data_IF_096033397826
#
_entry.id   IF_096033397826
#
_cell.length_a   1.000
_cell.length_b   1.000
_cell.length_c   1.000
_cell.angle_alpha   90.00
_cell.angle_beta   90.00
_cell.angle_gamma   90.00
#
_symmetry.space_group_name_H-M   'P 1'
#
loop_
_entity.id
_entity.type
_entity.pdbx_description
1 polymer ?
#
# COMPACT_ATOMS: atom_id res chain seq x y z
N UNK A 1 34.75 -37.21 0.68
CA UNK A 1 35.51 -36.68 2.13
C UNK A 1 34.61 -36.03 3.07
N UNK A 2 34.18 -36.27 3.73
CA UNK A 2 33.36 -35.77 4.78
C UNK A 2 33.67 -34.67 5.91
N UNK A 3 32.36 -34.24 6.37
CA UNK A 3 32.54 -33.44 7.66
C UNK A 3 32.72 -31.66 7.12
N UNK A 4 31.90 -30.70 7.34
CA UNK A 4 31.17 -31.00 9.18
C UNK A 4 29.80 -29.74 9.18
N UNK A 5 28.82 -30.32 9.66
CA UNK A 5 27.80 -29.63 10.38
C UNK A 5 28.48 -28.60 11.52
N UNK A 6 27.96 -26.98 11.79
CA UNK A 6 27.99 -26.42 13.14
C UNK A 6 26.83 -25.73 12.94
N UNK A 7 25.72 -26.21 14.00
CA UNK A 7 24.26 -25.83 14.15
C UNK A 7 24.76 -25.03 15.35
N UNK A 8 24.61 -23.86 15.73
CA UNK A 8 24.53 -22.73 16.91
C UNK A 8 23.11 -22.14 17.10
N UNK A 9 22.72 -22.59 17.24
CA UNK A 9 21.64 -21.91 18.45
C UNK A 9 21.95 -20.78 20.14
N UNK A 10 20.96 -19.84 19.72
CA UNK A 10 21.06 -19.16 21.11
C UNK A 10 19.64 -18.26 20.79
N UNK A 11 18.26 -18.34 21.57
CA UNK A 11 18.23 -17.98 23.01
C UNK A 11 17.45 -16.55 22.91
N UNK A 12 16.14 -16.43 23.40
CA UNK A 12 15.01 -15.50 23.10
C UNK A 12 15.37 -14.70 24.89
N UNK A 13 14.97 -13.39 24.50
CA UNK A 13 14.76 -12.83 25.66
C UNK A 13 13.26 -12.07 25.29
N UNK A 14 12.30 -12.10 26.11
CA UNK A 14 11.06 -10.77 26.22
C UNK A 14 11.37 -10.45 27.42
N UNK A 15 10.73 -8.90 27.07
CA UNK A 15 10.71 -7.86 27.72
C UNK A 15 9.43 -7.62 28.02
N UNK A 16 8.42 -7.79 28.39
CA UNK A 16 7.22 -6.51 28.79
C UNK A 16 7.60 -5.55 29.78
N UNK A 17 7.11 -4.96 28.98
CA UNK A 17 6.61 -3.18 30.10
C UNK A 17 5.42 -2.87 30.00
N UNK A 18 4.97 -3.17 31.08
CA UNK A 18 3.24 -2.33 31.36
C UNK A 18 3.36 -0.70 31.85
N UNK A 19 3.18 0.20 31.32
CA UNK A 19 2.78 1.40 32.18
C UNK A 19 1.24 1.53 32.22
N UNK A 20 1.08 1.92 33.59
CA UNK A 20 -0.51 2.49 33.79
C UNK A 20 0.12 3.89 34.34
N UNK A 21 -0.59 5.13 33.66
CA UNK A 21 -0.51 6.16 34.83
C UNK A 21 -1.84 6.70 33.90
N UNK A 22 -2.71 6.91 35.64
CA UNK A 22 -3.72 7.40 35.94
C UNK A 22 -3.76 8.61 36.49
N UNK A 23 -4.04 10.17 36.30
CA UNK A 23 -3.73 11.18 37.33
C UNK A 23 -4.53 12.42 36.86
N UNK A 24 -5.36 13.21 37.44
CA UNK A 24 -6.75 14.23 37.33
C UNK A 24 -5.76 15.36 37.45
N UNK A 25 -6.47 16.46 36.93
CA UNK A 25 -6.94 17.77 37.65
C UNK A 25 -6.66 19.00 36.68
N UNK A 26 -7.80 19.85 36.72
CA UNK A 26 -8.43 20.76 36.13
C UNK A 26 -8.09 22.10 37.29
N UNK A 27 -7.97 23.05 37.04
CA UNK A 27 -8.92 23.87 36.20
C UNK A 27 -8.36 25.79 35.67
N UNK A 28 -8.90 25.94 35.08
CA UNK A 28 -9.09 27.71 35.68
C UNK A 28 -9.93 28.07 34.67
N UNK A 29 -11.14 28.56 34.95
CA UNK A 29 -12.10 29.57 33.82
C UNK A 29 -11.13 31.12 34.06
N UNK A 30 -11.45 31.98 32.63
CA UNK A 30 -11.61 33.41 32.61
C UNK A 30 -13.11 33.74 31.90
N UNK A 31 -13.98 34.29 32.98
CA UNK A 31 -14.94 34.70 32.48
C UNK A 31 -15.04 35.98 31.84
N UNK A 32 -15.36 36.27 30.30
CA UNK A 32 -15.45 37.60 29.60
C UNK A 32 -16.43 37.19 28.59
N UNK A 33 -17.60 38.46 29.04
CA UNK A 33 -18.99 38.56 27.86
C UNK A 33 -19.54 39.37 28.78
N UNK A 34 -19.91 40.46 27.29
CA UNK A 34 -19.56 40.61 26.02
C UNK A 34 -19.61 41.78 25.32
N UNK A 35 -19.48 41.95 24.26
CA UNK A 35 -19.77 42.39 23.22
C UNK A 35 -20.18 42.39 22.01
N UNK A 36 -21.46 43.25 21.36
CA UNK A 36 -22.25 42.80 20.27
C UNK A 36 -21.84 42.43 18.96
N UNK A 37 -22.64 41.49 18.39
CA UNK A 37 -22.66 40.37 17.05
C UNK A 37 -21.90 41.22 15.76
N UNK A 38 -21.64 40.74 15.14
CA UNK A 38 -21.97 40.13 13.91
C UNK A 38 -22.85 38.89 13.40
N UNK A 39 -23.88 38.43 12.69
CA UNK A 39 -24.01 37.44 12.54
C UNK A 39 -23.32 36.60 11.78
N UNK A 40 -22.74 35.40 11.92
CA UNK A 40 -21.97 35.07 10.94
C UNK A 40 -22.92 33.23 10.78
N UNK A 41 -22.59 32.92 9.18
CA UNK A 41 -23.41 32.21 8.77
C UNK A 41 -22.86 30.42 9.17
N UNK A 42 -23.53 29.64 9.33
CA UNK A 42 -23.12 28.04 10.21
C UNK A 42 -22.79 27.50 8.78
N UNK A 43 -21.34 27.14 9.05
CA UNK A 43 -20.57 26.34 7.97
C UNK A 43 -20.75 24.93 8.68
N UNK A 44 -21.05 24.82 7.33
CA UNK A 44 -21.31 22.82 7.46
C UNK A 44 -19.79 22.02 7.80
N UNK A 45 -20.08 21.33 9.37
CA UNK A 45 -19.56 20.58 9.82
C UNK A 45 -18.15 19.93 8.88
N UNK A 46 -16.68 20.07 9.76
CA UNK A 46 -16.19 19.07 9.14
C UNK A 46 -16.24 17.80 10.21
N UNK A 47 -16.38 16.53 9.76
CA UNK A 47 -16.10 15.26 10.80
C UNK A 47 -14.48 14.87 11.79
N UNK A 48 -14.69 15.38 12.81
CA UNK A 48 -13.60 15.07 13.76
C UNK A 48 -12.97 13.82 13.14
N UNK A 49 -11.77 14.15 13.26
CA UNK A 49 -10.68 12.92 12.67
C UNK A 49 -10.65 12.08 13.82
N UNK A 50 -11.63 11.04 13.18
CA UNK A 50 -11.03 9.66 14.24
C UNK A 50 -9.65 8.74 14.13
N UNK A 51 -8.59 9.11 15.07
CA UNK A 51 -7.32 8.62 14.89
C UNK A 51 -7.84 7.11 15.27
N UNK A 52 -8.62 6.19 14.76
CA UNK A 52 -8.54 4.88 14.67
C UNK A 52 -7.41 4.49 14.91
N UNK A 53 -6.54 4.11 15.72
CA UNK A 53 -5.41 2.65 16.23
C UNK A 53 -4.88 2.01 14.67
N UNK A 54 -3.47 2.50 14.72
CA UNK A 54 -2.23 2.39 13.85
C UNK A 54 -1.74 1.09 14.44
N UNK A 55 -2.57 0.12 14.49
CA UNK A 55 -2.21 -0.98 14.93
C UNK A 55 -0.68 -1.78 14.52
N UNK A 56 0.30 -1.87 15.48
CA UNK A 56 1.63 -2.20 15.43
C UNK A 56 1.69 -3.82 15.52
N UNK A 57 0.56 -4.20 14.43
CA UNK A 57 0.66 -5.62 14.17
C UNK A 57 1.97 -5.85 13.47
N UNK A 58 2.68 -7.22 13.79
CA UNK A 58 3.62 -7.50 13.11
C UNK A 58 3.63 -7.84 11.56
N UNK A 59 3.83 -6.76 10.88
CA UNK A 59 4.05 -6.64 9.23
C UNK A 59 3.83 -7.56 8.29
N UNK A 60 1.69 -7.53 8.44
CA UNK A 60 0.64 -8.32 8.35
C UNK A 60 1.10 -8.01 6.59
N UNK A 61 1.52 -8.73 5.72
CA UNK A 61 1.58 -7.96 4.39
C UNK A 61 0.07 -7.83 4.00
N UNK A 62 -0.06 -6.85 3.16
CA UNK A 62 -1.20 -6.48 2.75
C UNK A 62 -0.99 -6.88 0.79
N UNK A 63 -2.28 -7.93 0.77
CA UNK A 63 -2.42 -9.00 -0.42
C UNK A 63 -3.36 -7.90 -1.31
N UNK A 64 -2.97 -8.62 -2.57
CA UNK A 64 -4.02 -8.38 -3.71
C UNK A 64 -4.19 -9.85 -4.31
N UNK A 65 -5.39 -10.39 -4.08
CA UNK A 65 -6.02 -11.60 -4.03
C UNK A 65 -6.75 -11.54 -5.78
N UNK A 66 -6.29 -13.00 -6.13
CA UNK A 66 -6.59 -13.54 -7.88
C UNK A 66 -7.76 -13.31 -7.98
N UNK A 67 -8.98 -13.97 -6.87
CA UNK A 67 -10.10 -14.32 -6.98
C UNK A 67 -11.22 -13.41 -7.30
N UNK A 68 -11.14 -12.13 -6.99
CA UNK A 68 -11.28 -10.95 -7.02
C UNK A 68 -11.16 -10.53 -8.67
N UNK A 69 -10.25 -10.84 -8.93
CA UNK A 69 -9.77 -10.46 -10.76
C UNK A 69 -10.97 -10.77 -12.22
N UNK A 70 -11.36 -12.23 -11.77
CA UNK A 70 -11.98 -13.13 -12.28
C UNK A 70 -13.74 -12.35 -12.12
N UNK A 71 -14.07 -11.69 -10.82
CA UNK A 71 -15.35 -11.23 -10.58
C UNK A 71 -15.90 -9.88 -11.09
N UNK A 72 -14.33 -9.02 -11.66
CA UNK A 72 -14.32 -7.72 -12.34
C UNK A 72 -15.12 -7.74 -14.10
N UNK A 73 -15.73 -6.60 -13.53
CA UNK A 73 -16.48 -5.46 -15.12
C UNK A 73 -15.17 -4.89 -15.15
N UNK A 74 -15.23 -5.00 -16.94
CA UNK A 74 -14.17 -4.04 -17.69
C UNK A 74 -14.37 -2.72 -17.79
N UNK A 75 -13.16 -2.25 -17.18
CA UNK A 75 -12.89 -0.74 -17.07
C UNK A 75 -12.40 -0.34 -17.96
N UNK A 76 -12.20 1.19 -18.22
CA UNK A 76 -11.99 1.74 -19.95
C UNK A 76 -10.59 1.91 -18.87
N UNK A 77 -9.50 1.44 -19.63
CA UNK A 77 -8.01 1.73 -19.34
C UNK A 77 -7.81 3.52 -19.55
N UNK A 78 -7.76 4.25 -18.18
CA UNK A 78 -7.04 5.23 -19.06
C UNK A 78 -5.55 5.03 -18.72
N UNK A 79 -4.17 6.04 -19.06
CA UNK A 79 -3.00 5.94 -18.95
C UNK A 79 -2.55 6.20 -18.05
N UNK A 80 -1.54 5.52 -16.94
CA UNK A 80 -1.10 5.63 -16.34
C UNK A 80 0.14 7.25 -16.18
N UNK A 81 0.16 7.62 -15.01
CA UNK A 81 0.73 8.77 -14.94
C UNK A 81 2.19 8.77 -14.56
N UNK A 82 3.08 9.25 -15.27
CA UNK A 82 4.62 9.58 -15.28
C UNK A 82 5.33 10.32 -14.35
N UNK A 83 6.43 10.10 -13.87
CA UNK A 83 7.36 10.64 -13.65
C UNK A 83 6.99 12.28 -12.27
N UNK A 84 6.86 13.37 -12.92
CA UNK A 84 7.01 14.49 -12.74
C UNK A 84 5.17 14.74 -12.26
N UNK A 85 4.50 13.95 -13.13
CA UNK A 85 3.18 14.15 -13.17
C UNK A 85 2.45 13.61 -12.27
N UNK A 86 3.50 12.21 -11.58
CA UNK A 86 3.01 11.50 -10.71
C UNK A 86 2.18 12.22 -9.48
N UNK A 87 0.98 10.61 -9.06
CA UNK A 87 0.24 11.22 -8.03
C UNK A 87 1.31 11.48 -6.88
N UNK A 88 0.96 13.39 -5.69
CA UNK A 88 1.63 13.17 -4.48
C UNK A 88 1.89 12.47 -3.84
N UNK A 89 2.98 11.83 -2.80
CA UNK A 89 2.66 10.92 -1.98
C UNK A 89 3.03 11.84 -0.22
N UNK A 90 2.78 11.55 0.54
CA UNK A 90 3.29 12.06 1.99
C UNK A 90 4.51 12.37 2.28
N UNK A 91 5.69 11.47 1.71
CA UNK A 91 6.90 11.45 2.04
C UNK A 91 7.69 10.63 0.97
N UNK A 92 9.00 11.21 0.21
CA UNK A 92 9.57 10.24 -0.35
C UNK A 92 10.28 9.27 0.13
N UNK A 93 10.25 8.25 -1.46
CA UNK A 93 10.94 6.39 -0.86
C UNK A 93 11.36 6.29 -1.95
N UNK A 94 12.39 5.17 -1.79
CA UNK A 94 12.57 4.24 -2.61
C UNK A 94 12.22 2.66 -2.89
N UNK A 95 12.81 1.86 -3.76
CA UNK A 95 13.13 0.90 -4.35
C UNK A 95 13.86 -0.12 -5.29
N UNK A 96 14.46 -0.71 -5.55
CA UNK A 96 15.25 -2.07 -6.18
C UNK A 96 15.06 -2.56 -6.41
N UNK A 97 14.91 -2.80 -7.68
CA UNK A 97 14.47 -4.56 -8.24
C UNK A 97 15.27 -5.74 -8.27
N UNK A 98 14.70 -6.80 -7.40
CA UNK A 98 16.06 -8.00 -7.60
C UNK A 98 16.24 -8.34 -8.81
N UNK A 99 16.90 -9.20 -8.59
CA UNK A 99 17.40 -9.93 -10.07
C UNK A 99 16.36 -10.92 -10.77
N UNK A 100 15.17 -11.15 -10.20
CA UNK A 100 13.90 -11.84 -10.41
C UNK A 100 13.28 -11.37 -11.14
N UNK A 101 12.95 -9.43 -11.08
CA UNK A 101 12.02 -8.75 -11.88
C UNK A 101 12.73 -8.51 -13.06
N UNK A 102 13.88 -9.08 -13.45
CA UNK A 102 14.58 -8.09 -14.59
C UNK A 102 13.04 -8.34 -16.10
N UNK A 103 12.61 -9.36 -16.34
CA UNK A 103 11.85 -9.31 -17.47
C UNK A 103 10.34 -8.76 -16.98
N UNK A 104 10.17 -8.01 -16.34
CA UNK A 104 9.12 -7.05 -15.97
C UNK A 104 9.94 -5.80 -15.82
N UNK A 105 10.77 -5.75 -15.63
CA UNK A 105 11.40 -4.47 -14.76
C UNK A 105 11.12 -2.72 -15.56
N UNK A 106 10.36 -3.10 -17.13
CA UNK A 106 9.82 -2.02 -17.67
C UNK A 106 8.29 -1.01 -16.98
N UNK A 107 8.03 -2.68 -16.55
CA UNK A 107 6.23 -2.35 -16.28
C UNK A 107 6.01 -1.83 -14.93
N UNK A 108 7.39 -2.54 -14.01
CA UNK A 108 7.29 -2.19 -12.32
C UNK A 108 7.84 -0.81 -12.67
N UNK A 109 9.01 -0.28 -12.84
CA UNK A 109 9.41 0.99 -13.24
C UNK A 109 7.94 2.05 -13.72
N UNK A 110 6.82 1.73 -14.62
CA UNK A 110 5.88 2.38 -14.79
C UNK A 110 4.81 2.69 -14.07
N UNK A 111 4.54 1.02 -13.46
CA UNK A 111 3.73 1.45 -11.80
C UNK A 111 4.65 2.61 -11.08
N UNK A 112 5.78 2.41 -10.38
CA UNK A 112 6.70 3.59 -9.36
C UNK A 112 6.51 4.87 -10.36
N UNK A 113 6.34 4.86 -11.47
CA UNK A 113 6.33 6.12 -11.72
C UNK A 113 5.12 7.05 -11.62
N UNK A 114 4.05 6.27 -11.21
CA UNK A 114 2.68 6.42 -10.96
C UNK A 114 2.93 7.60 -9.61
N UNK A 115 4.03 7.21 -8.87
CA UNK A 115 3.93 7.83 -7.23
C UNK A 115 5.19 9.13 -7.30
N UNK A 116 4.74 10.47 -6.98
CA UNK A 116 5.53 11.29 -7.08
C UNK A 116 6.72 11.45 -6.07
N UNK A 117 7.96 11.16 -6.05
CA UNK A 117 9.08 11.04 -5.85
C UNK A 117 9.67 9.54 -5.23
N UNK A 118 8.85 8.44 -5.68
CA UNK A 118 9.02 7.03 -5.43
C UNK A 118 10.62 7.11 -6.64
N UNK A 119 11.61 6.71 -6.36
CA UNK A 119 12.78 6.39 -7.05
C UNK A 119 13.27 4.81 -7.03
N UNK A 120 13.55 4.93 -8.14
CA UNK A 120 14.69 3.05 -8.11
C UNK A 120 16.00 3.05 -7.44
N UNK A 121 16.66 2.70 -6.89
CA UNK A 121 17.65 2.26 -6.56
C UNK A 121 18.58 2.51 -4.79
N UNK A 122 17.68 1.85 -4.37
CA UNK A 122 17.73 1.68 -2.84
C UNK A 122 16.26 1.46 -2.49
N UNK A 123 16.39 1.37 -1.00
CA UNK A 123 15.01 0.87 -0.07
C UNK A 123 14.28 -0.28 -0.08
N UNK A 124 13.22 -0.03 -0.14
CA UNK A 124 12.09 -1.91 -0.21
C UNK A 124 12.92 -2.65 -1.65
N UNK A 125 13.01 -3.80 -1.26
CA UNK A 125 12.94 -4.93 -2.43
C UNK A 125 11.35 -5.09 -2.87
N UNK A 126 11.92 -5.19 -4.33
CA UNK A 126 10.85 -5.72 -5.22
C UNK A 126 11.68 -6.67 -5.99
N UNK A 127 10.70 -8.24 -4.94
CA UNK A 127 10.95 -9.28 -5.89
C UNK A 127 9.73 -9.71 -6.51
N UNK A 128 9.61 -11.00 -7.89
CA UNK A 128 9.28 -11.03 -8.59
C UNK A 128 8.86 -12.99 -8.66
N UNK A 129 7.67 -13.06 -8.47
CA UNK A 129 7.21 -14.79 -8.30
C UNK A 129 6.63 -15.20 -9.37
N UNK A 130 6.92 -16.59 -9.96
CA UNK A 130 6.23 -17.16 -10.96
C UNK A 130 5.12 -17.74 -10.46
N UNK A 131 4.59 -17.59 -9.35
CA UNK A 131 3.43 -18.20 -9.04
C UNK A 131 2.70 -17.33 -7.25
N UNK A 132 1.43 -17.87 -7.04
CA UNK A 132 1.04 -16.78 -5.90
C UNK A 132 1.62 -16.64 -4.91
N UNK A 133 1.50 -15.77 -4.03
CA UNK A 133 2.07 -15.47 -2.73
C UNK A 133 1.57 -15.80 -1.64
N UNK A 134 2.17 -17.10 -0.75
CA UNK A 134 1.43 -17.74 0.09
C UNK A 134 1.66 -17.23 1.25
N UNK A 135 2.67 -16.56 1.41
CA UNK A 135 3.46 -15.50 2.38
C UNK A 135 2.91 -14.35 2.69
N UNK A 136 2.10 -13.95 2.49
CA UNK A 136 1.11 -12.72 2.42
C UNK A 136 -0.27 -12.84 3.10
N UNK A 137 -0.20 -12.24 3.97
CA UNK A 137 -1.71 -12.40 5.78
C UNK A 137 -2.96 -12.60 5.44
N UNK A 138 -3.08 -12.53 4.01
CA UNK A 138 -4.87 -12.74 3.55
C UNK A 138 -5.41 -13.83 3.21
N UNK A 139 -4.32 -14.88 3.52
CA UNK A 139 -4.81 -16.16 2.34
C UNK A 139 -5.51 -16.34 1.12
N UNK A 140 -5.58 -17.31 0.42
CA UNK A 140 -5.90 -17.16 -1.11
C UNK A 140 -4.81 -16.65 -2.52
N UNK A 141 -5.30 -16.83 -3.38
CA UNK A 141 -4.28 -16.75 -4.62
C UNK A 141 -3.59 -15.13 -4.94
N UNK A 142 -2.57 -14.83 -3.91
CA UNK A 142 -2.53 -13.64 -3.76
C UNK A 142 -1.62 -13.15 -4.63
N UNK A 143 -1.45 -12.07 -5.62
CA UNK A 143 -0.82 -11.83 -6.68
C UNK A 143 0.34 -10.32 -6.53
N UNK A 144 0.02 -10.00 -5.67
CA UNK A 144 1.14 -8.29 -5.12
C UNK A 144 0.37 -8.42 -4.15
N UNK A 145 2.00 -8.47 -2.91
CA UNK A 145 1.85 -7.91 -1.45
C UNK A 145 2.89 -7.17 -1.17
N UNK A 146 2.87 -5.93 -0.22
CA UNK A 146 3.84 -4.97 0.06
C UNK A 146 3.79 -5.34 1.73
N UNK A 147 4.38 -5.32 2.31
CA UNK A 147 5.14 -5.58 3.77
C UNK A 147 4.93 -4.95 4.39
N UNK A 148 5.05 -3.23 4.26
CA UNK A 148 4.93 -1.95 4.27
C UNK A 148 6.42 -1.41 4.70
N UNK A 149 6.38 -0.66 5.25
CA UNK A 149 7.59 0.34 5.64
C UNK A 149 9.10 -0.19 5.02
N UNK A 150 8.97 -0.28 3.58
CA UNK A 150 9.84 -0.74 2.93
C UNK A 150 10.72 -2.24 3.18
N UNK A 151 10.03 -3.32 3.87
CA UNK A 151 10.77 -4.85 4.30
C UNK A 151 10.57 -4.77 3.10
N UNK A 152 9.44 -5.51 2.29
CA UNK A 152 9.71 -6.12 1.00
C UNK A 152 8.16 -5.84 0.24
N UNK A 153 8.19 -5.95 -1.37
CA UNK A 153 6.72 -6.17 -2.00
C UNK A 153 7.41 -7.17 -3.45
N UNK A 154 6.56 -8.38 -2.56
CA UNK A 154 6.66 -9.51 -3.81
C UNK A 154 5.28 -9.38 -5.04
N UNK A 155 5.36 -9.79 -6.31
CA UNK A 155 5.04 -9.36 -7.68
C UNK A 155 4.88 -10.84 -8.38
N UNK A 156 3.69 -10.96 -8.53
CA UNK A 156 3.36 -12.08 -9.70
C UNK A 156 2.75 -11.86 -10.81
N UNK A 157 3.56 -11.36 -11.58
CA UNK A 157 2.82 -10.54 -12.91
C UNK A 157 1.67 -11.13 -13.58
N UNK A 158 2.43 -12.30 -13.64
CA UNK A 158 1.08 -13.63 -14.71
C UNK A 158 -0.05 -14.14 -13.86
N UNK A 159 0.10 -13.24 -13.03
CA UNK A 159 -1.32 -12.94 -12.32
C UNK A 159 -2.39 -12.06 -12.56
N UNK A 160 -2.08 -11.52 -13.48
CA UNK A 160 -2.99 -9.88 -13.89
C UNK A 160 -2.97 -10.07 -15.27
N UNK A 161 -3.69 -8.79 -15.65
CA UNK A 161 -3.76 -8.34 -16.83
C UNK A 161 -2.77 -7.13 -17.02
N UNK A 162 -2.71 -6.31 -16.02
CA UNK A 162 -2.17 -5.08 -15.71
C UNK A 162 -1.16 -5.50 -14.93
N UNK A 163 -0.01 -5.65 -15.66
CA UNK A 163 1.42 -5.39 -14.95
C UNK A 163 2.14 -4.11 -14.28
N UNK A 164 1.96 -3.18 -14.75
CA UNK A 164 1.61 -1.96 -14.58
C UNK A 164 1.13 -1.31 -13.17
N UNK A 165 -0.09 -1.69 -13.14
CA UNK A 165 -1.16 -1.21 -12.17
C UNK A 165 -0.85 -2.01 -11.03
N UNK A 166 -0.48 -3.69 -11.25
CA UNK A 166 -0.36 -4.12 -9.95
C UNK A 166 0.76 -3.97 -9.53
N UNK A 167 2.30 -3.36 -9.80
CA UNK A 167 3.02 -2.71 -9.28
C UNK A 167 2.25 -1.43 -8.70
N UNK A 168 1.89 -0.63 -9.49
CA UNK A 168 1.54 0.90 -8.88
C UNK A 168 0.52 0.58 -7.58
N UNK A 169 0.12 -0.32 -7.33
CA UNK A 169 -1.18 -0.87 -6.83
C UNK A 169 0.14 -1.00 -5.31
N UNK A 170 0.64 -2.56 -5.34
CA UNK A 170 1.80 -2.59 -4.29
C UNK A 170 2.71 -1.15 -4.38
N UNK A 171 3.32 -0.78 -4.82
CA UNK A 171 3.83 0.79 -4.26
C UNK A 171 3.15 1.71 -3.31
N UNK A 172 1.86 1.90 -3.78
CA UNK A 172 1.02 2.71 -3.02
C UNK A 172 0.74 1.84 -1.70
N UNK A 173 0.95 0.80 -1.25
CA UNK A 173 0.47 0.67 -0.12
C UNK A 173 2.07 1.24 1.17
N UNK A 174 2.75 1.41 0.48
CA UNK A 174 3.94 2.52 1.17
C UNK A 174 2.97 3.74 1.91
N UNK A 175 2.09 4.03 1.20
CA UNK A 175 1.36 5.37 1.81
C UNK A 175 0.08 4.95 2.04
N UNK A 176 -0.42 4.01 1.52
CA UNK A 176 -2.32 4.37 1.34
C UNK A 176 -2.38 2.74 2.01
N UNK A 177 -3.87 2.34 2.40
CA UNK A 177 -4.25 1.73 2.59
C UNK A 177 -5.43 1.12 1.16
N UNK A 178 -6.06 0.36 1.47
CA UNK A 178 -7.24 -0.17 0.08
C UNK A 178 -8.23 1.04 0.44
N UNK A 179 -8.65 1.53 -1.07
CA UNK A 179 -9.69 2.49 -1.27
C UNK A 179 -11.24 1.97 -1.04
N UNK A 180 -12.32 2.90 -1.20
CA UNK A 180 -13.66 2.13 -1.66
C UNK A 180 -14.23 2.06 -2.82
N UNK A 181 -13.04 2.13 -4.33
CA UNK A 181 -13.34 1.81 -5.24
C UNK A 181 -13.36 -0.23 -5.34
N UNK A 182 -14.34 -0.45 -6.77
CA UNK A 182 -14.33 -1.99 -6.69
C UNK A 182 -12.98 -2.22 -7.59
N UNK A 183 -12.63 -1.43 -8.18
CA UNK A 183 -12.01 -2.15 -8.94
C UNK A 183 -10.16 -0.92 -9.41
N UNK A 184 -9.60 -1.57 -9.45
CA UNK A 184 -8.11 -0.97 -9.33
C UNK A 184 -7.97 -0.62 -11.07
N UNK A 185 -7.38 1.35 -10.81
CA UNK A 185 -7.48 1.77 -12.19
C UNK A 185 -6.86 2.62 -12.08
N UNK A 186 -6.10 3.28 -13.55
CA UNK A 186 -5.56 4.87 -13.47
C UNK A 186 -6.20 5.99 -12.92
N UNK A 187 -7.51 6.28 -12.89
CA UNK A 187 -8.26 7.32 -13.49
C UNK A 187 -7.56 8.32 -11.97
N UNK A 188 -7.23 7.84 -10.66
CA UNK A 188 -6.89 8.14 -9.64
C UNK A 188 -6.05 7.82 -8.33
N UNK A 189 -5.25 8.21 -7.50
CA UNK A 189 -4.34 7.43 -6.43
C UNK A 189 -4.95 6.54 -6.18
N UNK A 190 -6.56 6.85 -5.53
CA UNK A 190 -7.81 6.23 -5.07
C UNK A 190 -7.84 4.77 -5.68
N UNK A 191 -8.53 5.51 -7.07
CA UNK A 191 -8.35 4.32 -8.39
C UNK A 191 -7.39 2.94 -8.12
N UNK A 192 -6.09 3.26 -8.10
CA UNK A 192 -5.01 2.63 -7.98
C UNK A 192 -4.94 1.18 -7.17
N UNK A 193 -5.59 2.05 -5.79
CA UNK A 193 -5.55 1.96 -4.82
C UNK A 193 -6.95 0.99 -4.16
N UNK A 194 -8.03 0.86 -5.24
CA UNK A 194 -9.27 -0.22 -4.98
C UNK A 194 -8.27 -1.53 -4.50
N UNK A 195 -8.88 -2.20 -4.26
CA UNK A 195 -9.01 -3.84 -3.13
C UNK A 195 -8.94 -5.28 -4.27
N UNK A 196 -9.11 -4.62 -5.43
CA UNK A 196 -9.66 -5.34 -6.44
C UNK A 196 -8.87 -5.20 -8.23
N UNK A 197 -7.76 -5.79 -8.44
CA UNK A 197 -7.30 -6.04 -9.77
C UNK A 197 -8.13 -6.23 -10.98
N UNK A 198 -8.77 -5.42 -11.58
CA UNK A 198 -9.77 -5.50 -12.57
C UNK A 198 -9.50 -6.19 -14.10
N UNK A 199 -9.70 -6.95 -14.47
CA UNK A 199 -9.17 -7.48 -16.10
C UNK A 199 -9.56 -6.58 -16.94
N UNK A 200 -8.76 -5.99 -17.36
CA UNK A 200 -8.69 -5.22 -18.56
C UNK A 200 -8.91 -5.72 -19.31
N UNK A 201 -9.27 -6.73 -20.13
CA UNK A 201 -9.75 -6.65 -21.42
C UNK A 201 -9.59 -5.45 -22.44
N UNK A 202 -8.13 -5.61 -23.05
CA UNK A 202 -8.44 -4.35 -24.19
C UNK A 202 -9.57 -4.77 -25.12
N UNK A 203 -10.27 -4.06 -25.64
CA UNK A 203 -11.32 -3.86 -26.22
C UNK A 203 -11.25 -4.11 -28.06
N UNK A 204 -9.64 -4.86 -28.18
CA UNK A 204 -9.40 -5.08 -29.18
C UNK A 204 -8.77 -6.10 -29.78
N UNK A 205 -8.81 -7.37 -28.40
CA UNK A 205 -8.18 -8.72 -29.06
C UNK A 205 -8.78 -10.02 -29.38
N UNK A 206 -9.56 -9.59 -30.18
CA UNK A 206 -10.43 -10.62 -30.71
C UNK A 206 -9.53 -11.44 -32.04
N UNK A 207 -9.04 -12.34 -31.51
CA UNK A 207 -8.72 -13.11 -32.39
C UNK A 207 -9.96 -14.48 -32.97
#
# INVERSE_FOLDING_TARGET
MARKLSIISCLAAAAAVIGVFAGPASPSVSTETPAASPVEYPRPGIPLLDTREHSTDAAVGHGTRAEDIDAAPAASAAAPPAGAAGWPVPSRRSYYLTSSCQQHASAIRQGAAAWQGLTEGGGTPVECRNSYISDCGGGGRIVGCNWGQGQRIALYMGGVSDDALLAAHEFGHDWYGHSSYQCAGWSSAAHVMAPTMCNYRSQGDVK
#
